data_IF_594718369446
#
_entry.id   IF_594718369446
#
_cell.length_a   1.000
_cell.length_b   1.000
_cell.length_c   1.000
_cell.angle_alpha   90.00
_cell.angle_beta   90.00
_cell.angle_gamma   90.00
#
_symmetry.space_group_name_H-M   'P 1'
#
loop_
_entity.id
_entity.type
_entity.pdbx_description
1 polymer ?
#
# COMPACT_ATOMS: atom_id res chain seq x y z
N UNK A 1 26.39 -43.44 5.97
CA UNK A 1 24.59 -43.44 6.48
C UNK A 1 24.35 -41.88 6.30
N UNK A 2 23.92 -42.15 4.80
CA UNK A 2 23.37 -40.90 4.34
C UNK A 2 21.51 -41.17 4.62
N UNK A 3 21.18 -40.01 5.34
CA UNK A 3 19.76 -40.18 6.02
C UNK A 3 18.99 -40.05 4.71
N UNK A 4 18.64 -40.98 4.16
CA UNK A 4 17.22 -41.10 3.07
C UNK A 4 15.62 -40.29 3.83
N UNK A 5 16.00 -38.71 3.44
CA UNK A 5 14.95 -38.06 3.90
C UNK A 5 13.75 -38.46 2.54
N UNK A 6 12.84 -39.25 3.50
CA UNK A 6 11.81 -39.28 2.90
C UNK A 6 11.19 -37.95 2.04
N UNK A 7 11.16 -37.52 0.59
CA UNK A 7 11.01 -36.23 0.14
C UNK A 7 9.37 -36.30 -0.17
N UNK A 8 8.51 -37.65 -0.08
CA UNK A 8 7.35 -37.51 -0.47
C UNK A 8 6.48 -37.11 1.23
N UNK A 9 7.19 -37.09 2.05
CA UNK A 9 7.08 -36.32 3.59
C UNK A 9 6.75 -35.05 3.76
N UNK A 10 7.79 -34.43 2.32
CA UNK A 10 8.36 -33.28 2.97
C UNK A 10 7.28 -31.67 1.99
N UNK A 11 6.48 -31.92 1.30
CA UNK A 11 5.58 -31.50 0.99
C UNK A 11 4.28 -31.40 1.43
N UNK A 12 4.37 -30.40 2.81
CA UNK A 12 2.99 -29.71 3.18
C UNK A 12 2.93 -28.55 2.45
N UNK A 13 2.00 -29.24 1.68
CA UNK A 13 1.23 -28.42 1.36
C UNK A 13 -0.25 -27.87 1.66
N UNK A 14 0.20 -26.48 2.35
CA UNK A 14 -1.01 -25.89 2.99
C UNK A 14 -2.08 -25.25 1.58
N UNK A 15 -3.39 -26.21 1.99
CA UNK A 15 -4.40 -25.58 0.60
C UNK A 15 -5.21 -24.77 1.87
N UNK A 16 -4.76 -23.39 1.45
CA UNK A 16 -5.45 -22.40 2.41
C UNK A 16 -6.73 -22.29 1.43
N UNK A 17 -8.05 -22.35 2.12
CA UNK A 17 -9.46 -22.28 1.64
C UNK A 17 -10.02 -21.40 2.01
N UNK A 18 -10.19 -20.48 1.09
CA UNK A 18 -10.29 -19.30 1.83
C UNK A 18 -11.94 -19.29 2.28
N UNK A 19 -13.05 -19.53 3.24
CA UNK A 19 -14.24 -19.45 3.68
C UNK A 19 -15.17 -18.06 3.05
N UNK A 20 -14.14 -17.54 3.81
CA UNK A 20 -15.12 -15.66 3.46
C UNK A 20 -14.41 -14.61 2.68
N UNK A 21 -14.91 -14.14 1.56
CA UNK A 21 -14.24 -12.94 0.97
C UNK A 21 -14.47 -11.91 1.77
N UNK A 22 -13.32 -10.76 2.20
CA UNK A 22 -13.81 -9.84 3.21
C UNK A 22 -13.69 -8.68 1.37
N UNK A 23 -14.83 -8.02 1.83
CA UNK A 23 -15.46 -6.78 0.99
C UNK A 23 -15.44 -5.73 1.78
N UNK A 24 -16.10 -4.19 1.27
CA UNK A 24 -15.96 -3.41 1.99
C UNK A 24 -16.38 -2.58 2.87
N UNK A 25 -17.65 -3.57 2.87
CA UNK A 25 -18.27 -3.91 4.27
C UNK A 25 -18.02 -4.50 5.22
N UNK A 26 -16.97 -4.92 5.31
CA UNK A 26 -16.37 -5.72 6.37
C UNK A 26 -15.05 -4.97 6.92
N UNK A 27 -14.99 -3.91 6.34
CA UNK A 27 -13.32 -2.90 6.80
C UNK A 27 -14.57 -1.94 7.31
N UNK A 28 -13.68 -1.02 7.85
CA UNK A 28 -14.32 0.43 8.02
C UNK A 28 -13.20 1.35 7.20
N UNK A 29 -12.16 0.74 6.25
CA UNK A 29 -11.43 1.50 5.58
C UNK A 29 -11.99 2.57 4.49
N UNK A 30 -13.16 2.23 3.74
CA UNK A 30 -14.36 2.59 2.96
C UNK A 30 -14.81 4.07 3.78
N UNK A 31 -15.58 3.71 5.11
CA UNK A 31 -16.00 4.31 5.89
C UNK A 31 -15.17 5.70 6.20
N UNK A 32 -13.98 5.46 6.61
CA UNK A 32 -12.59 5.83 6.66
C UNK A 32 -12.06 7.07 5.70
N UNK A 33 -12.33 6.48 4.81
CA UNK A 33 -11.74 7.30 3.43
C UNK A 33 -13.21 8.53 3.37
N UNK A 34 -14.24 7.40 3.01
CA UNK A 34 -15.42 8.74 2.78
C UNK A 34 -15.51 9.74 4.08
N UNK A 35 -15.13 9.73 4.79
CA UNK A 35 -14.76 11.00 6.33
C UNK A 35 -13.95 12.04 5.69
N UNK A 36 -12.70 11.79 4.57
CA UNK A 36 -11.66 12.70 4.51
C UNK A 36 -12.19 14.22 3.72
N UNK A 37 -12.25 15.45 4.56
CA UNK A 37 -12.38 16.37 3.50
C UNK A 37 -11.68 16.24 2.20
N UNK A 38 -12.86 16.92 1.00
CA UNK A 38 -12.19 16.93 -0.74
C UNK A 38 -10.90 17.76 -0.37
N UNK A 39 -10.02 16.68 -1.21
CA UNK A 39 -8.84 17.24 -1.97
C UNK A 39 -8.74 18.81 -2.53
N UNK A 40 -8.59 19.52 -1.94
CA UNK A 40 -8.54 21.28 -2.71
C UNK A 40 -7.73 21.40 -3.08
N UNK A 41 -6.35 21.09 -2.85
CA UNK A 41 -4.68 22.03 -3.30
C UNK A 41 -4.17 20.99 -3.64
N UNK A 42 -3.39 20.81 -4.96
CA UNK A 42 -1.93 20.10 -4.63
C UNK A 42 -1.05 21.14 -4.67
N UNK A 43 -0.02 21.04 -3.80
CA UNK A 43 0.88 22.15 -3.87
C UNK A 43 2.59 21.11 -4.18
N UNK A 44 3.26 21.44 -4.95
CA UNK A 44 4.09 20.47 -5.90
C UNK A 44 5.52 21.53 -5.39
N UNK A 45 7.07 21.09 -4.57
CA UNK A 45 8.04 21.52 -3.99
C UNK A 45 8.74 20.68 -5.11
N UNK A 46 9.91 21.60 -5.62
CA UNK A 46 10.73 21.25 -6.56
C UNK A 46 12.37 21.66 -6.10
N UNK A 47 13.25 20.88 -5.28
CA UNK A 47 14.02 20.98 -4.92
C UNK A 47 15.26 20.45 -6.56
N UNK A 48 15.97 21.62 -7.48
CA UNK A 48 16.34 21.12 -8.25
C UNK A 48 18.13 21.93 -8.48
N UNK A 49 18.35 22.62 -7.78
CA UNK A 49 19.60 23.72 -8.21
C UNK A 49 20.83 22.70 -7.23
N UNK A 50 20.79 22.43 -6.30
CA UNK A 50 21.40 21.76 -5.53
C UNK A 50 20.75 21.13 -4.19
N UNK A 51 20.35 19.95 -4.00
CA UNK A 51 19.66 18.96 -3.36
C UNK A 51 19.95 19.13 -1.70
N UNK A 52 19.44 20.06 -1.13
CA UNK A 52 19.84 21.24 -0.09
C UNK A 52 18.53 20.83 0.94
N UNK A 53 17.76 20.16 0.63
CA UNK A 53 16.25 20.70 1.10
C UNK A 53 15.47 21.90 0.63
N UNK A 54 16.35 23.04 0.50
CA UNK A 54 15.49 23.86 -0.06
C UNK A 54 14.80 24.21 -1.06
N UNK A 55 13.50 24.49 -1.11
CA UNK A 55 12.57 24.67 -2.06
C UNK A 55 12.86 25.86 -2.76
N UNK A 56 13.39 25.59 -4.53
CA UNK A 56 13.55 27.03 -5.16
C UNK A 56 12.20 27.11 -6.24
N UNK A 57 11.60 25.85 -6.33
CA UNK A 57 10.07 26.28 -7.18
C UNK A 57 8.92 25.53 -6.28
N UNK A 58 8.12 26.19 -6.22
CA UNK A 58 6.52 26.26 -5.34
C UNK A 58 5.68 26.73 -5.96
N UNK A 59 4.62 25.43 -6.84
CA UNK A 59 3.35 25.92 -7.09
C UNK A 59 2.04 24.96 -6.93
N UNK A 60 0.80 25.63 -6.92
CA UNK A 60 -0.25 25.09 -6.59
C UNK A 60 -1.08 24.90 -7.59
N UNK A 61 -2.07 23.82 -7.54
CA UNK A 61 -3.08 23.30 -8.27
C UNK A 61 -4.29 23.27 -7.33
N UNK A 62 -5.08 23.86 -7.62
CA UNK A 62 -6.40 24.67 -6.81
C UNK A 62 -7.28 23.43 -7.57
N UNK A 63 -8.07 22.48 -6.72
CA UNK A 63 -9.10 21.78 -7.72
C UNK A 63 -10.56 22.34 -7.49
N UNK A 64 -11.53 22.12 -8.31
CA UNK A 64 -12.78 22.59 -9.01
C UNK A 64 -13.45 22.20 -7.99
#
# INVERSE_FOLDING_TARGET
MLLELNRYELYYQFDFTMKYEIDESDTRQQDDLNALDDLKTIGIDVDFIEPDGETEHHTEITLP
#
